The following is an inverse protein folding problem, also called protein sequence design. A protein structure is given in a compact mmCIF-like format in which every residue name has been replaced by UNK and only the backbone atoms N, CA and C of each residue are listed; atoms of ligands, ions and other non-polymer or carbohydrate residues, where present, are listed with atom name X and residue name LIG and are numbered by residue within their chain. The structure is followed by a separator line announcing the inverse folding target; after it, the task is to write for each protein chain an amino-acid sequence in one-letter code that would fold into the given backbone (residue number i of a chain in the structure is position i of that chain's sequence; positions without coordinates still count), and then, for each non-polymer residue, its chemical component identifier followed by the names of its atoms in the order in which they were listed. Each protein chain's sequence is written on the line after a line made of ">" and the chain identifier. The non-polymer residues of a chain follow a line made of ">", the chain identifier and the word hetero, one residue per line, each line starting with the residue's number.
data_IF_560294031515
#
_entry.id   IF_560294031515
#
_cell.length_a   1.000
_cell.length_b   1.000
_cell.length_c   1.000
_cell.angle_alpha   90.00
_cell.angle_beta   90.00
_cell.angle_gamma   90.00
#
_symmetry.space_group_name_H-M   'P 1'
#
loop_
_entity.id
_entity.type
_entity.pdbx_description
1 polymer ?
#
# COMPACT_ATOMS: atom_id res chain seq x y z
N UNK A 1 -35.62 -11.66 -36.44
CA UNK A 1 -34.44 -12.52 -36.31
C UNK A 1 -33.16 -11.13 -36.36
N UNK A 2 -32.83 -11.03 -35.04
CA UNK A 2 -31.59 -9.61 -35.06
C UNK A 2 -30.73 -10.25 -33.61
N UNK A 3 -29.70 -11.46 -34.22
CA UNK A 3 -28.53 -11.44 -32.94
C UNK A 3 -27.45 -12.28 -33.57
N UNK A 4 -27.14 -11.86 -34.57
CA UNK A 4 -26.19 -12.23 -35.48
C UNK A 4 -24.85 -11.61 -35.23
N UNK A 5 -25.24 -9.94 -35.48
CA UNK A 5 -24.10 -8.84 -35.97
C UNK A 5 -23.09 -8.14 -34.46
N UNK A 6 -23.77 -8.70 -33.62
CA UNK A 6 -22.98 -8.23 -32.66
C UNK A 6 -21.62 -8.94 -32.27
N UNK A 7 -21.56 -10.53 -32.24
CA UNK A 7 -20.66 -11.07 -31.58
C UNK A 7 -19.32 -11.27 -32.70
N UNK A 8 -19.55 -10.57 -34.26
CA UNK A 8 -18.56 -10.08 -34.89
C UNK A 8 -17.87 -8.73 -34.70
N UNK A 9 -18.73 -7.76 -34.51
CA UNK A 9 -17.98 -6.92 -33.96
C UNK A 9 -17.30 -6.39 -32.46
N UNK A 10 -17.82 -7.47 -31.60
CA UNK A 10 -16.40 -7.69 -30.45
C UNK A 10 -15.18 -8.68 -30.75
N UNK A 11 -15.31 -9.80 -31.78
CA UNK A 11 -14.30 -10.59 -32.03
C UNK A 11 -13.21 -9.26 -32.94
N UNK A 12 -13.92 -8.56 -33.88
CA UNK A 12 -13.20 -7.60 -34.44
C UNK A 12 -12.09 -6.50 -33.60
N UNK A 13 -13.23 -5.82 -32.51
CA UNK A 13 -12.27 -5.00 -31.48
C UNK A 13 -11.43 -5.63 -30.77
N UNK A 14 -11.11 -6.79 -30.37
CA UNK A 14 -10.37 -7.85 -29.90
C UNK A 14 -9.12 -7.99 -30.38
N UNK A 15 -9.49 -7.99 -31.96
CA UNK A 15 -8.02 -8.43 -32.83
C UNK A 15 -7.53 -7.30 -33.02
N UNK A 16 -8.09 -6.01 -33.20
CA UNK A 16 -7.89 -4.73 -33.19
C UNK A 16 -6.69 -4.01 -32.17
N UNK A 17 -7.12 -4.54 -30.81
CA UNK A 17 -6.60 -4.67 -29.39
C UNK A 17 -5.22 -5.20 -29.06
N UNK A 18 -5.42 -6.50 -29.58
CA UNK A 18 -4.19 -7.32 -30.13
C UNK A 18 -2.81 -7.00 -30.67
N UNK A 19 -3.53 -6.54 -32.03
CA UNK A 19 -2.57 -5.54 -33.45
C UNK A 19 -1.86 -4.77 -32.68
N UNK A 20 -2.81 -3.99 -31.67
CA UNK A 20 -1.90 -2.65 -31.05
C UNK A 20 -1.21 -2.89 -29.92
N UNK A 21 -1.40 -3.54 -29.39
CA UNK A 21 -0.72 -4.51 -28.34
C UNK A 21 1.19 -5.02 -28.32
N UNK A 22 0.67 -5.31 -29.39
CA UNK A 22 2.22 -6.18 -30.59
C UNK A 22 2.82 -4.70 -31.32
N UNK A 23 2.26 -3.94 -31.78
CA UNK A 23 2.81 -3.00 -32.10
C UNK A 23 3.61 -1.92 -30.86
N UNK A 24 2.99 -1.65 -30.09
CA UNK A 24 3.56 -0.85 -28.68
C UNK A 24 5.12 -2.12 -28.16
N UNK A 25 5.04 -3.33 -28.25
CA UNK A 25 6.29 -3.91 -27.49
C UNK A 25 7.07 -3.88 -28.85
N UNK A 26 7.20 -3.11 -29.82
CA UNK A 26 8.28 -3.50 -31.23
C UNK A 26 8.88 -2.80 -31.10
N UNK A 27 8.26 -1.07 -30.30
CA UNK A 27 9.43 -0.06 -29.80
C UNK A 27 9.72 0.59 -28.65
N UNK A 28 9.77 -0.38 -28.14
CA UNK A 28 11.02 -0.02 -26.56
C UNK A 28 11.96 -0.29 -27.29
N UNK A 29 12.89 0.83 -27.51
CA UNK A 29 14.42 0.58 -26.98
C UNK A 29 14.49 0.32 -25.35
N UNK A 30 15.11 -0.81 -24.86
CA UNK A 30 15.62 -1.64 -23.69
C UNK A 30 16.25 -0.03 -23.26
N UNK A 31 15.93 0.66 -22.34
CA UNK A 31 16.55 1.72 -21.54
C UNK A 31 16.46 1.04 -20.06
N UNK A 32 17.50 0.85 -19.70
CA UNK A 32 17.88 0.22 -18.20
C UNK A 32 17.18 0.04 -17.55
N UNK A 33 16.32 -1.13 -17.11
CA UNK A 33 15.70 -1.48 -15.87
C UNK A 33 16.40 -1.43 -14.74
N UNK A 34 15.74 -0.75 -13.39
CA UNK A 34 16.56 -0.66 -12.43
C UNK A 34 16.85 -2.37 -12.08
N UNK A 35 18.17 -2.58 -11.87
CA UNK A 35 18.54 -3.91 -11.17
C UNK A 35 17.91 -4.40 -10.12
N UNK A 36 16.90 -5.94 -10.42
CA UNK A 36 16.72 -6.30 -9.46
C UNK A 36 17.36 -6.44 -8.41
N UNK A 37 17.28 -6.00 -7.28
CA UNK A 37 18.00 -5.93 -6.36
C UNK A 37 17.91 -7.58 -5.50
N UNK A 38 19.18 -7.06 -4.91
CA UNK A 38 19.74 -8.54 -4.43
C UNK A 38 18.88 -9.31 -2.99
N UNK A 39 18.25 -8.52 -2.62
CA UNK A 39 17.24 -8.77 -1.62
C UNK A 39 15.95 -9.67 -2.22
N UNK A 40 15.19 -9.08 -3.82
CA UNK A 40 15.00 -9.93 -4.40
C UNK A 40 15.00 -11.03 -4.81
N UNK A 41 16.47 -11.99 -5.17
CA UNK A 41 17.31 -12.52 -5.72
C UNK A 41 17.54 -13.32 -4.26
N UNK A 42 17.63 -12.76 -3.53
CA UNK A 42 17.76 -14.12 -2.65
C UNK A 42 16.46 -14.59 -1.88
N UNK A 43 15.43 -13.62 -1.95
CA UNK A 43 13.98 -14.49 -1.60
C UNK A 43 13.89 -15.34 -2.80
N UNK A 44 14.31 -15.37 -4.38
CA UNK A 44 13.60 -16.46 -5.16
C UNK A 44 14.76 -17.90 -4.59
N UNK A 45 15.52 -17.94 -4.37
CA UNK A 45 16.57 -18.79 -3.94
C UNK A 45 16.61 -19.04 -2.64
N UNK A 46 15.83 -18.64 -1.66
CA UNK A 46 15.30 -19.17 -0.65
C UNK A 46 14.05 -20.17 -0.68
N UNK A 47 12.91 -19.52 -1.77
CA UNK A 47 11.88 -20.41 -1.80
C UNK A 47 12.36 -21.55 -2.67
N UNK A 48 13.22 -21.95 -2.90
CA UNK A 48 13.49 -23.23 -4.00
C UNK A 48 14.65 -24.34 -2.52
N UNK A 49 14.74 -23.84 -1.83
CA UNK A 49 15.99 -24.39 -0.79
C UNK A 49 15.61 -25.62 0.36
N UNK A 50 14.29 -25.35 0.30
CA UNK A 50 13.42 -26.55 1.76
C UNK A 50 14.46 -26.61 2.69
N UNK A 51 14.62 -26.08 3.23
CA UNK A 51 15.59 -26.63 4.77
C UNK A 51 15.11 -25.20 5.89
N UNK A 52 14.35 -26.12 6.36
CA UNK A 52 13.88 -25.55 7.99
C UNK A 52 15.20 -24.98 8.90
N UNK A 53 15.21 -23.48 8.56
CA UNK A 53 15.29 -22.74 9.69
C UNK A 53 14.67 -21.83 10.31
N UNK A 54 14.49 -21.84 11.80
CA UNK A 54 13.21 -21.13 12.14
C UNK A 54 13.29 -19.66 11.66
N UNK A 55 12.41 -18.92 10.66
CA UNK A 55 12.49 -17.39 9.86
C UNK A 55 12.06 -16.57 11.11
N UNK A 56 12.60 -15.49 11.44
CA UNK A 56 11.67 -14.53 12.04
C UNK A 56 10.26 -14.48 10.92
N UNK A 57 9.53 -14.23 11.51
CA UNK A 57 8.37 -13.73 11.26
C UNK A 57 8.38 -12.91 10.27
N UNK A 58 7.87 -13.20 9.20
CA UNK A 58 7.63 -12.51 7.75
C UNK A 58 6.82 -11.05 8.19
N UNK A 59 7.66 -10.18 8.10
CA UNK A 59 6.67 -8.90 8.49
C UNK A 59 5.95 -8.81 6.88
N UNK A 60 4.76 -8.13 7.24
CA UNK A 60 4.29 -8.28 5.93
C UNK A 60 4.44 -6.43 5.58
N UNK A 61 5.64 -6.22 5.00
CA UNK A 61 6.09 -4.74 4.40
C UNK A 61 4.89 -4.29 3.81
N UNK A 62 4.22 -3.40 3.90
CA UNK A 62 3.12 -2.27 2.67
C UNK A 62 4.18 -1.57 2.56
N UNK A 63 4.16 -1.34 1.02
CA UNK A 63 4.98 -0.12 0.79
C UNK A 63 3.31 0.53 -0.12
N UNK A 64 4.00 1.83 -0.07
CA UNK A 64 2.89 3.09 -0.65
C UNK A 64 2.10 2.27 -1.87
N UNK A 65 2.59 1.74 -2.93
CA UNK A 65 2.19 1.54 -4.47
C UNK A 65 1.59 0.04 -3.79
N UNK A 66 2.00 -0.70 -2.54
CA UNK A 66 0.78 -1.83 -2.83
C UNK A 66 -0.19 -1.33 -1.66
N UNK A 67 -0.21 -0.16 -0.95
CA UNK A 67 -1.37 0.04 -0.64
C UNK A 67 -2.68 1.29 -1.16
N UNK A 68 -1.71 1.66 -2.32
CA UNK A 68 -2.80 2.49 -3.29
C UNK A 68 -3.56 1.48 -4.32
N UNK A 69 -3.46 0.53 -4.42
CA UNK A 69 -3.92 -0.82 -4.72
C UNK A 69 -5.26 -1.12 -3.82
N UNK A 70 -5.55 -0.58 -2.88
CA UNK A 70 -6.94 -0.98 -2.07
C UNK A 70 -8.04 0.20 -1.80
N UNK A 71 -7.54 1.57 -2.52
CA UNK A 71 -8.67 3.03 -2.81
C UNK A 71 -7.71 3.61 -3.51
N UNK A 72 -8.30 4.85 -3.66
CA UNK A 72 -7.72 6.45 -4.49
C UNK A 72 -7.78 6.90 -3.29
N UNK A 73 -6.42 7.73 -3.56
CA UNK A 73 -6.18 8.86 -3.29
C UNK A 73 -7.02 10.42 -2.89
N UNK A 74 -7.36 10.48 -1.56
CA UNK A 74 -8.85 11.70 -1.23
C UNK A 74 -8.16 13.13 -1.59
N UNK A 75 -9.17 13.70 -2.86
CA UNK A 75 -8.45 14.93 -3.31
C UNK A 75 -9.07 16.08 -2.82
N UNK A 76 -9.57 15.85 -1.11
CA UNK A 76 -10.55 16.79 -0.40
C UNK A 76 -9.67 16.74 0.64
N UNK A 77 -8.49 16.21 0.69
CA UNK A 77 -7.52 16.24 2.33
C UNK A 77 -6.09 16.40 1.14
N UNK A 78 -5.68 17.27 2.14
CA UNK A 78 -3.92 17.54 1.73
C UNK A 78 -3.27 16.27 2.21
N UNK A 79 -2.21 15.79 1.23
CA UNK A 79 -1.53 14.64 1.33
C UNK A 79 0.02 15.47 1.25
N UNK A 80 1.01 15.07 2.02
CA UNK A 80 2.04 15.51 2.43
C UNK A 80 3.02 14.10 1.91
N UNK A 81 3.19 14.69 0.69
CA UNK A 81 4.65 14.25 0.24
C UNK A 81 6.06 14.83 1.34
N UNK A 82 7.08 13.99 1.75
CA UNK A 82 8.09 14.54 3.05
C UNK A 82 7.44 15.45 3.71
N UNK A 83 6.12 15.15 4.30
CA UNK A 83 5.91 15.91 5.41
C UNK A 83 6.69 15.71 7.01
N UNK A 84 6.30 16.43 7.90
CA UNK A 84 7.18 16.73 8.72
C UNK A 84 6.55 15.69 10.12
N UNK A 85 6.92 15.04 10.59
CA UNK A 85 6.42 15.00 12.03
C UNK A 85 7.10 15.53 12.98
N UNK A 86 7.17 16.22 14.23
CA UNK A 86 7.65 16.06 15.58
C UNK A 86 6.83 15.36 16.88
N UNK A 87 7.75 14.85 17.34
CA UNK A 87 7.83 13.45 18.61
C UNK A 87 7.93 14.49 19.81
N UNK A 88 7.08 13.92 20.75
CA UNK A 88 7.52 14.57 22.49
C UNK A 88 9.28 14.48 22.41
N UNK A 89 9.46 13.58 22.01
CA UNK A 89 11.39 13.80 22.03
C UNK A 89 11.73 14.99 21.39
N UNK A 90 11.36 16.04 20.74
CA UNK A 90 11.97 16.87 19.97
C UNK A 90 12.35 16.51 18.90
N UNK A 91 12.77 14.89 18.50
CA UNK A 91 12.89 14.12 17.01
C UNK A 91 12.25 14.85 15.97
N UNK A 92 12.14 15.40 14.93
CA UNK A 92 11.63 15.55 13.72
C UNK A 92 11.95 14.34 12.63
N UNK A 93 10.86 13.85 11.86
CA UNK A 93 11.11 12.62 10.88
C UNK A 93 10.54 13.28 9.70
N UNK A 94 10.88 12.59 8.47
CA UNK A 94 10.24 13.26 7.06
C UNK A 94 9.34 11.67 6.85
N UNK A 95 8.12 11.83 6.46
CA UNK A 95 7.17 10.85 6.41
C UNK A 95 6.29 11.46 5.10
N UNK A 96 5.68 10.26 3.91
CA UNK A 96 4.53 10.47 3.41
C UNK A 96 3.14 10.21 4.18
N UNK A 97 2.59 10.93 4.25
CA UNK A 97 1.15 11.59 5.27
C UNK A 97 0.18 11.53 4.18
N UNK A 98 -0.58 10.67 3.69
CA UNK A 98 -1.46 10.68 2.69
C UNK A 98 -2.45 9.81 3.15
N UNK A 99 -3.66 10.55 2.35
CA UNK A 99 -5.28 10.38 2.85
C UNK A 99 -5.89 9.50 1.70
N UNK A 100 -6.59 8.64 2.15
CA UNK A 100 -7.77 7.84 0.91
C UNK A 100 -8.98 8.11 1.11
N UNK A 101 -9.75 7.63 0.13
CA UNK A 101 -11.18 6.71 0.60
C UNK A 101 -11.63 5.66 -0.92
N UNK A 102 -12.60 5.54 -0.51
CA UNK A 102 -13.63 4.32 -1.09
C UNK A 102 -12.44 3.20 -1.23
N UNK A 103 -11.93 2.85 -0.07
CA UNK A 103 -11.04 1.49 -0.18
C UNK A 103 -11.63 0.30 -0.14
N UNK A 104 -11.78 -0.71 -0.70
CA UNK A 104 -12.69 -1.99 -0.15
C UNK A 104 -12.72 -2.53 1.42
N UNK A 105 -11.89 -2.26 1.99
CA UNK A 105 -11.71 -2.29 3.40
C UNK A 105 -11.78 -0.98 4.31
N UNK A 106 -11.98 -0.02 3.73
CA UNK A 106 -12.53 1.25 4.38
C UNK A 106 -12.96 2.49 3.38
N UNK A 107 -13.63 2.84 4.24
CA UNK A 107 -14.59 4.41 3.57
C UNK A 107 -13.63 5.62 3.23
N UNK A 108 -12.53 5.74 4.47
CA UNK A 108 -11.76 6.72 4.41
C UNK A 108 -10.31 5.61 5.01
N UNK A 109 -9.01 6.03 4.97
CA UNK A 109 -8.16 5.89 5.49
C UNK A 109 -6.64 6.99 5.56
N UNK A 110 -5.92 7.59 6.56
CA UNK A 110 -5.10 8.17 6.74
C UNK A 110 -3.64 7.09 7.27
N UNK A 111 -2.87 7.29 6.47
CA UNK A 111 -1.46 6.31 6.05
C UNK A 111 -0.25 7.08 6.79
N UNK A 112 0.79 6.72 7.39
CA UNK A 112 2.28 7.23 7.28
C UNK A 112 3.19 6.61 6.85
N UNK A 113 3.62 6.69 5.74
CA UNK A 113 4.91 5.77 5.68
C UNK A 113 6.13 6.57 6.04
N UNK A 114 7.19 5.30 6.35
CA UNK A 114 8.01 5.78 6.35
C UNK A 114 9.60 5.57 5.64
N UNK A 115 10.08 5.82 5.03
CA UNK A 115 11.15 5.55 4.11
C UNK A 115 10.63 4.34 2.65
N UNK A 116 9.28 4.76 2.58
CA UNK A 116 8.65 3.91 1.42
C UNK A 116 7.66 2.56 1.76
N UNK A 117 7.86 2.79 3.91
CA UNK A 117 7.26 1.28 4.23
C UNK A 117 6.06 1.78 5.45
N UNK A 118 4.49 1.60 5.35
CA UNK A 118 4.00 1.87 6.24
C UNK A 118 4.45 1.33 7.41
N UNK A 119 4.12 2.82 8.65
CA UNK A 119 4.42 3.02 9.87
C UNK A 119 2.94 2.99 10.31
N UNK A 120 2.03 2.77 10.21
CA UNK A 120 0.71 3.76 10.36
C UNK A 120 -0.30 3.94 9.86
N UNK A 121 -1.28 3.17 9.80
CA UNK A 121 -3.02 3.60 9.56
C UNK A 121 -3.71 3.82 10.51
N UNK A 122 -4.93 4.88 10.29
CA UNK A 122 -6.07 4.77 10.86
C UNK A 122 -7.26 4.81 9.66
N UNK A 123 -7.71 4.03 9.78
CA UNK A 123 -9.16 3.67 8.89
C UNK A 123 -10.94 3.70 9.21
N UNK A 124 -11.15 4.39 8.75
CA UNK A 124 -12.98 4.44 9.20
C UNK A 124 -13.21 3.38 8.32
N UNK A 125 -13.53 2.13 9.12
CA UNK A 125 -14.10 0.76 8.48
C UNK A 125 -15.67 0.14 9.63
N UNK A 126 -15.88 -0.72 8.48
CA UNK A 126 -17.07 -1.19 9.42
C UNK A 126 -16.65 -3.05 10.08
N UNK A 127 -15.28 -3.41 9.15
CA UNK A 127 -14.48 -4.95 9.17
C UNK A 127 -13.91 -4.39 10.65
N UNK A 128 -14.03 -5.96 10.78
CA UNK A 128 -13.10 -6.20 12.15
C UNK A 128 -11.59 -6.24 11.94
N UNK A 129 -10.89 -6.45 12.99
CA UNK A 129 -9.78 -5.82 12.51
C UNK A 129 -8.61 -7.09 11.78
N UNK A 130 -9.00 -8.43 11.95
CA UNK A 130 -8.27 -9.49 11.28
C UNK A 130 -9.12 -9.48 9.69
N UNK A 131 -10.51 -9.53 9.59
CA UNK A 131 -10.60 -8.80 8.31
C UNK A 131 -10.21 -7.79 7.64
N UNK A 132 -9.94 -6.82 8.21
CA UNK A 132 -9.55 -5.96 7.54
C UNK A 132 -8.55 -5.62 7.52
N UNK A 133 -7.51 -6.38 8.37
CA UNK A 133 -5.83 -6.64 7.97
C UNK A 133 -5.57 -7.71 6.63
N UNK A 134 -6.46 -8.28 6.50
CA UNK A 134 -6.37 -9.22 5.28
C UNK A 134 -6.93 -8.47 4.46
N UNK A 135 -7.43 -7.87 4.00
CA UNK A 135 -8.03 -6.88 2.86
C UNK A 135 -7.41 -6.14 2.53
N UNK A 136 -6.35 -5.36 3.61
CA UNK A 136 -5.10 -4.34 3.47
C UNK A 136 -3.65 -5.13 2.83
N UNK A 137 -3.80 -6.60 3.25
CA UNK A 137 -2.55 -7.59 3.07
C UNK A 137 -1.75 -6.75 4.55
N UNK A 138 -2.17 -6.86 5.74
CA UNK A 138 -1.51 -6.79 6.43
C UNK A 138 -1.57 -8.01 7.05
N UNK A 139 -0.76 -8.85 7.23
CA UNK A 139 -1.18 -10.23 7.84
C UNK A 139 -0.10 -10.79 9.10
N UNK A 140 1.12 -10.41 8.77
CA UNK A 140 1.89 -10.30 10.09
C UNK A 140 2.87 -8.93 10.54
N UNK A 141 2.19 -8.36 11.93
CA UNK A 141 2.37 -7.04 12.54
C UNK A 141 3.78 -7.48 13.94
N UNK A 142 4.75 -7.01 13.69
CA UNK A 142 5.50 -7.00 14.77
C UNK A 142 5.07 -7.09 16.46
N UNK A 143 5.19 -7.65 16.97
CA UNK A 143 5.02 -8.20 18.64
C UNK A 143 4.91 -6.94 19.39
N UNK A 144 5.41 -5.30 18.74
CA UNK A 144 5.33 -4.64 19.69
C UNK A 144 4.41 -3.49 18.61
N UNK A 145 3.73 -3.69 18.07
CA UNK A 145 2.41 -2.93 17.06
C UNK A 145 1.23 -2.83 18.10
N UNK A 146 0.83 -1.68 17.87
CA UNK A 146 -0.35 -1.15 18.89
C UNK A 146 -1.52 -1.12 17.85
N UNK A 147 -2.72 -1.68 18.28
CA UNK A 147 -3.87 -1.84 17.62
C UNK A 147 -4.67 -1.19 18.49
N UNK A 148 -5.50 0.17 17.87
CA UNK A 148 -6.82 0.34 18.83
C UNK A 148 -7.82 0.18 18.19
N UNK A 149 -8.99 -0.33 18.67
CA UNK A 149 -10.18 -0.55 17.90
C UNK A 149 -10.89 0.87 18.28
N UNK A 150 -11.31 1.48 17.07
CA UNK A 150 -12.12 3.17 17.45
C UNK A 150 -14.07 2.44 17.05
N UNK A 151 -14.38 3.44 17.76
CA UNK A 151 -16.25 3.02 17.53
C UNK A 151 -16.79 2.87 16.15
N UNK A 152 -16.02 3.65 14.83
CA UNK A 152 -15.98 3.65 13.59
C UNK A 152 -14.64 3.22 13.24
N UNK A 153 -13.70 2.52 13.26
CA UNK A 153 -12.66 2.02 12.80
C UNK A 153 -11.70 1.56 13.20
N UNK A 154 -10.48 1.34 12.90
CA UNK A 154 -9.22 1.04 13.38
C UNK A 154 -8.38 1.60 13.20
N UNK A 155 -6.79 1.93 14.48
CA UNK A 155 -6.05 2.55 14.09
C UNK A 155 -5.08 1.23 14.61
N UNK A 156 -3.55 1.46 13.85
CA UNK A 156 -2.59 0.07 13.88
C UNK A 156 -1.64 1.12 13.38
N UNK A 157 -0.71 1.45 15.01
CA UNK A 157 0.47 1.55 14.40
C UNK A 157 1.58 0.59 14.41
N UNK A 158 2.30 0.33 13.57
CA UNK A 158 3.04 -0.42 13.01
C UNK A 158 4.92 -0.34 13.97
N UNK A 159 4.92 1.07 13.54
CA UNK A 159 6.26 1.40 14.50
C UNK A 159 5.41 2.19 16.19
N UNK A 160 5.45 1.43 17.06
CA UNK A 160 4.91 2.28 18.09
C UNK A 160 5.52 3.61 18.33
N UNK A 161 6.40 4.44 18.14
CA UNK A 161 6.87 5.68 17.91
C UNK A 161 5.55 6.59 16.80
N UNK A 162 4.95 6.32 16.34
CA UNK A 162 3.67 6.76 15.77
C UNK A 162 2.38 6.87 16.53
N UNK A 163 2.05 5.87 16.92
CA UNK A 163 1.57 6.68 18.16
C UNK A 163 1.00 7.77 18.34
N UNK A 164 -0.56 8.26 18.55
CA UNK A 164 -0.60 9.85 18.82
C UNK A 164 -0.52 10.48 19.45
N UNK A 165 -0.05 9.77 20.68
CA UNK A 165 0.14 10.29 21.96
C UNK A 165 1.66 10.63 21.71
N UNK A 166 2.33 10.24 21.13
CA UNK A 166 3.95 10.51 21.22
C UNK A 166 4.36 11.26 19.97
N UNK A 167 3.43 11.84 19.45
CA UNK A 167 3.27 13.09 17.93
C UNK A 167 2.79 14.15 18.88
N UNK A 168 3.62 15.72 18.52
CA UNK A 168 3.41 16.71 19.02
C UNK A 168 2.73 17.42 18.08
N UNK A 169 3.21 17.18 16.27
CA UNK A 169 3.02 18.12 15.44
C UNK A 169 2.91 16.90 14.46
N UNK A 170 1.75 16.95 13.50
CA UNK A 170 1.70 16.61 12.26
C UNK A 170 1.76 17.37 11.07
N UNK A 171 1.89 17.13 9.90
CA UNK A 171 2.56 17.74 8.89
C UNK A 171 1.56 19.14 8.38
N UNK A 172 0.46 18.93 8.85
CA UNK A 172 -0.61 19.72 8.36
C UNK A 172 -0.66 20.91 9.22
N UNK A 173 0.25 20.52 10.40
CA UNK A 173 0.13 21.85 11.52
C UNK A 173 1.40 22.71 11.46
N UNK A 174 2.00 22.09 10.28
CA UNK A 174 3.95 23.17 10.14
C UNK A 174 3.05 24.12 9.59
N UNK A 175 2.25 24.78 9.08
CA UNK A 175 1.56 26.29 8.90
C UNK A 175 1.60 27.16 9.41
#
# INVERSE_FOLDING_TARGET
>A
MMKRNVMATIQRKRDLAESEYEKALGQVEIGDFPEETQEEKDVEEMMRSGKGSRMPAFISVITEGMFERTGIADPDLDSYRNGKIEFKDGSIVVVDYMHYKNGTAYDKATVIFLEGEMVKIQAETKLDIEAFKEEIGLTNLPDDAIINELNHGVEISIDPKFVDENIVKFPNEWD
#
